data_IF_210301516052
#
_entry.id   IF_210301516052
#
_cell.length_a   1.000
_cell.length_b   1.000
_cell.length_c   1.000
_cell.angle_alpha   90.00
_cell.angle_beta   90.00
_cell.angle_gamma   90.00
#
_symmetry.space_group_name_H-M   'P 1'
#
loop_
_entity.id
_entity.type
_entity.pdbx_description
1 polymer ?
#
# COMPACT_ATOMS: atom_id res chain seq x y z
N UNK A 1 12.51 -7.59 11.30
CA UNK A 1 13.38 -7.51 9.55
C UNK A 1 11.81 -7.42 8.96
N UNK A 2 11.10 -8.43 8.98
CA UNK A 2 9.69 -7.70 8.02
C UNK A 2 9.07 -6.56 8.02
N UNK A 3 9.18 -6.17 9.43
CA UNK A 3 8.40 -5.30 9.45
C UNK A 3 9.06 -4.02 9.45
N UNK A 4 10.37 -3.82 9.51
CA UNK A 4 11.49 -2.65 9.13
C UNK A 4 11.46 -2.76 7.96
N UNK A 5 11.64 -3.90 6.72
CA UNK A 5 11.65 -3.19 5.56
C UNK A 5 10.16 -2.24 5.00
N UNK A 6 8.89 -2.98 5.55
CA UNK A 6 7.67 -2.53 5.06
C UNK A 6 7.71 -0.65 5.67
N UNK A 7 8.29 -0.68 6.84
CA UNK A 7 8.06 0.55 7.18
C UNK A 7 8.65 1.70 6.65
N UNK A 8 10.34 1.37 5.96
CA UNK A 8 11.48 1.66 5.31
C UNK A 8 10.59 1.95 4.08
N UNK A 9 9.80 1.06 3.40
CA UNK A 9 9.48 1.74 2.08
C UNK A 9 8.30 2.84 1.97
N UNK A 10 7.35 2.43 2.76
CA UNK A 10 6.50 3.46 3.21
C UNK A 10 7.06 4.74 3.47
N UNK A 11 8.36 4.91 4.32
CA UNK A 11 9.11 6.27 5.14
C UNK A 11 9.50 6.89 3.34
N UNK A 12 10.57 5.72 2.90
CA UNK A 12 11.10 6.34 1.86
C UNK A 12 10.01 6.94 0.74
N UNK A 13 8.79 6.18 0.52
CA UNK A 13 7.64 6.48 -0.35
C UNK A 13 7.00 8.61 0.00
N UNK A 14 6.41 8.23 1.34
CA UNK A 14 6.39 9.45 2.09
C UNK A 14 7.67 10.78 1.90
N UNK A 15 8.65 10.16 1.51
CA UNK A 15 9.99 11.07 1.76
C UNK A 15 10.01 11.49 0.09
N UNK A 16 9.58 10.87 -0.64
CA UNK A 16 9.26 11.40 -1.90
C UNK A 16 8.59 12.04 -2.52
N UNK A 17 7.05 12.04 -1.93
CA UNK A 17 5.95 12.61 -2.71
C UNK A 17 5.91 14.00 -2.69
N UNK A 18 5.76 15.10 -2.97
CA UNK A 18 5.23 16.41 -3.28
C UNK A 18 4.92 17.12 -1.55
N UNK A 19 6.07 17.98 -0.96
CA UNK A 19 5.53 18.63 0.07
C UNK A 19 3.97 18.98 0.67
N UNK A 20 3.46 19.36 -0.99
CA UNK A 20 1.94 19.88 -0.53
C UNK A 20 1.06 18.95 -0.66
N UNK A 21 1.64 17.26 -1.04
CA UNK A 21 0.51 16.51 -0.82
C UNK A 21 0.03 15.87 0.93
N UNK A 22 -1.20 15.81 0.66
CA UNK A 22 -1.86 15.45 2.28
C UNK A 22 -1.74 13.80 2.66
N UNK A 23 -1.13 13.67 4.16
CA UNK A 23 -1.13 12.28 4.24
C UNK A 23 -2.30 11.95 4.74
N UNK A 24 -3.42 11.26 4.16
CA UNK A 24 -4.88 11.28 4.51
C UNK A 24 -5.20 10.18 5.66
N UNK A 25 -4.00 9.06 5.72
CA UNK A 25 -3.91 7.52 6.20
C UNK A 25 -2.37 7.11 6.52
N UNK A 26 -1.62 6.29 7.30
CA UNK A 26 -1.13 5.38 7.59
C UNK A 26 -1.57 4.20 8.43
N UNK A 27 -1.41 3.08 8.33
CA UNK A 27 -2.30 2.07 9.03
C UNK A 27 -1.16 0.84 8.80
N UNK A 28 -0.52 -0.31 9.85
CA UNK A 28 -0.86 -1.58 9.68
C UNK A 28 -1.60 -1.96 9.29
N UNK A 29 -1.10 -3.40 8.22
CA UNK A 29 -2.14 -4.37 7.73
C UNK A 29 -1.72 -5.66 7.96
N UNK A 30 -2.56 -6.38 7.56
CA UNK A 30 -1.70 -7.68 7.61
C UNK A 30 -2.60 -8.26 5.64
N UNK A 31 -1.77 -9.55 5.01
CA UNK A 31 -2.37 -9.89 4.07
C UNK A 31 -1.46 -11.56 4.19
N UNK A 32 -2.58 -12.40 4.68
CA UNK A 32 -2.80 -13.73 5.15
C UNK A 32 -1.62 -13.78 6.26
N UNK A 33 -2.10 -13.41 7.31
CA UNK A 33 -0.51 -13.22 8.26
C UNK A 33 0.72 -12.57 8.18
N UNK A 34 1.07 -12.16 7.09
CA UNK A 34 2.24 -11.25 6.93
C UNK A 34 2.05 -9.74 7.19
N UNK A 35 3.02 -9.10 7.86
CA UNK A 35 3.12 -7.76 7.94
C UNK A 35 3.16 -6.89 6.87
N UNK A 36 2.14 -5.48 6.77
CA UNK A 36 1.95 -4.95 5.72
C UNK A 36 2.14 -3.51 6.22
N UNK A 37 2.06 -2.12 5.62
CA UNK A 37 1.88 -1.17 6.01
C UNK A 37 1.03 -0.55 4.80
N UNK A 38 -0.15 0.34 4.73
CA UNK A 38 -0.74 1.51 4.06
C UNK A 38 -0.73 2.34 3.93
N UNK A 39 -0.65 3.14 2.81
CA UNK A 39 -0.19 4.86 3.11
C UNK A 39 -1.08 5.19 2.18
N UNK A 40 -1.99 6.26 2.17
CA UNK A 40 -2.87 6.45 1.72
C UNK A 40 -2.38 8.02 1.57
N UNK A 41 -2.49 8.81 0.79
CA UNK A 41 -2.25 9.79 0.39
C UNK A 41 -3.46 11.17 -0.88
N UNK A 42 -3.59 12.23 -0.53
CA UNK A 42 -3.98 12.81 -1.78
C UNK A 42 -3.17 13.81 -2.11
N UNK A 43 -2.40 13.86 -3.75
CA UNK A 43 -1.93 14.87 -4.42
C UNK A 43 -2.63 16.53 -4.24
N UNK A 44 -1.63 17.18 -4.18
CA UNK A 44 -2.58 18.57 -4.96
C UNK A 44 -3.02 18.66 -6.36
N UNK A 45 -2.78 18.41 -7.16
CA UNK A 45 -3.38 17.66 -8.56
C UNK A 45 -4.82 17.42 -8.57
N UNK A 46 -5.33 16.78 -7.31
CA UNK A 46 -6.32 16.13 -7.01
C UNK A 46 -6.64 14.62 -7.05
N UNK A 47 -4.96 13.76 -7.33
CA UNK A 47 -5.40 12.69 -7.44
C UNK A 47 -5.18 11.77 -5.85
N UNK A 48 -5.74 10.63 -5.98
CA UNK A 48 -5.30 10.11 -4.22
C UNK A 48 -4.65 8.72 -5.54
N UNK A 49 -3.48 8.58 -4.22
CA UNK A 49 -2.26 7.35 -3.87
C UNK A 49 -2.74 6.77 -2.84
N UNK A 50 -3.07 5.49 -3.18
CA UNK A 50 -2.58 4.21 -1.73
C UNK A 50 -1.78 3.38 -2.65
N UNK A 51 -0.78 3.24 -1.58
CA UNK A 51 -0.19 2.26 -1.47
C UNK A 51 0.15 1.04 -0.10
N UNK A 52 0.32 -0.04 -0.71
CA UNK A 52 0.29 -1.21 -0.04
C UNK A 52 1.50 -2.14 0.21
N UNK A 53 2.63 -1.83 0.95
CA UNK A 53 3.96 -2.43 0.72
C UNK A 53 3.38 -4.21 1.85
N UNK A 54 3.98 -5.11 1.50
CA UNK A 54 3.61 -6.41 2.36
C UNK A 54 5.09 -6.91 2.13
N UNK A 55 5.67 -7.32 3.03
CA UNK A 55 6.71 -8.48 3.65
C UNK A 55 6.35 -9.79 3.39
N UNK A 56 6.70 -10.68 2.52
CA UNK A 56 5.73 -12.21 1.90
C UNK A 56 7.26 -12.95 2.25
N UNK A 57 7.45 -13.57 3.27
CA UNK A 57 8.68 -14.69 3.36
C UNK A 57 10.29 -13.19 3.02
N UNK A 58 10.80 -13.78 1.63
CA UNK A 58 11.93 -12.99 1.49
C UNK A 58 11.88 -11.79 0.54
N UNK A 59 10.21 -11.66 -0.12
CA UNK A 59 9.79 -10.85 -0.94
C UNK A 59 8.98 -9.92 -0.80
N UNK A 60 9.12 -8.54 -0.85
CA UNK A 60 8.65 -7.51 -0.93
C UNK A 60 7.61 -7.14 -1.88
N UNK A 61 6.36 -6.80 -2.03
CA UNK A 61 4.97 -6.33 -2.62
C UNK A 61 4.73 -4.78 -2.71
N UNK A 62 4.83 -4.17 -3.59
CA UNK A 62 4.14 -3.20 -3.38
C UNK A 62 2.60 -2.74 -4.48
N UNK A 63 1.78 -2.85 -3.95
CA UNK A 63 0.33 -2.59 -4.32
C UNK A 63 0.11 -1.47 -4.68
N UNK A 64 -0.40 -0.66 -5.48
CA UNK A 64 -0.35 1.21 -5.72
C UNK A 64 -1.83 1.37 -6.99
N UNK A 65 -2.35 2.03 -6.43
CA UNK A 65 -3.51 2.63 -6.88
C UNK A 65 -3.12 4.19 -7.14
N UNK A 66 -3.80 4.68 -8.20
CA UNK A 66 -3.39 6.23 -8.54
C UNK A 66 -4.37 6.80 -9.38
N UNK A 67 -5.84 7.63 -8.78
CA UNK A 67 -7.11 7.55 -9.59
C UNK A 67 -7.25 9.24 -8.86
N UNK A 68 -8.32 9.52 -9.82
CA UNK A 68 -9.20 11.08 -9.15
C UNK A 68 -9.65 10.96 -7.83
N UNK A 69 -8.95 11.97 -7.09
CA UNK A 69 -10.09 11.99 -6.02
C UNK A 69 -11.75 12.31 -6.23
N UNK A 70 -12.15 11.51 -5.26
CA UNK A 70 -13.63 11.41 -5.38
C UNK A 70 -14.37 10.46 -6.50
N UNK A 71 -13.15 10.10 -7.40
CA UNK A 71 -14.22 9.61 -8.47
C UNK A 71 -13.69 7.96 -8.66
N UNK A 72 -14.89 7.14 -7.78
CA UNK A 72 -14.91 5.45 -8.22
C UNK A 72 -14.11 5.27 -6.71
N UNK A 73 -13.78 5.79 -5.78
CA UNK A 73 -13.45 5.39 -4.80
C UNK A 73 -13.49 4.21 -4.19
N UNK A 74 -14.40 3.88 -3.96
CA UNK A 74 -14.91 2.39 -3.51
C UNK A 74 -14.57 1.46 -4.58
N UNK A 75 -14.83 1.59 -5.91
CA UNK A 75 -14.24 0.37 -6.64
C UNK A 75 -12.46 0.11 -6.33
N UNK A 76 -11.92 1.56 -6.93
CA UNK A 76 -10.02 1.86 -6.69
C UNK A 76 -10.31 0.64 -5.20
N UNK A 77 -10.58 0.75 -4.00
CA UNK A 77 -10.30 0.21 -3.20
C UNK A 77 -10.44 -1.22 -3.00
N UNK A 78 -11.82 -1.69 -3.30
CA UNK A 78 -12.46 -2.91 -3.49
C UNK A 78 -11.23 -3.60 -5.18
N UNK A 79 -10.59 -3.24 -5.45
CA UNK A 79 -9.75 -3.76 -6.52
C UNK A 79 -8.67 -3.97 -5.99
N UNK A 80 -7.81 -3.19 -4.97
CA UNK A 80 -7.09 -3.38 -4.12
C UNK A 80 -7.06 -4.30 -2.97
N UNK A 81 -8.05 -4.05 -2.60
CA UNK A 81 -8.65 -4.96 -1.27
C UNK A 81 -8.59 -6.66 -1.95
N UNK A 82 -8.78 -6.78 -3.33
CA UNK A 82 -8.63 -8.23 -3.78
C UNK A 82 -7.14 -8.73 -3.90
N UNK A 83 -6.28 -8.04 -3.59
CA UNK A 83 -5.14 -8.60 -4.00
C UNK A 83 -4.34 -9.45 -3.01
N UNK A 84 -3.47 -10.62 -3.48
CA UNK A 84 -3.67 -11.52 -2.99
C UNK A 84 -2.33 -12.45 -3.31
N UNK A 85 -1.66 -13.20 -2.44
CA UNK A 85 -0.40 -13.53 -2.66
C UNK A 85 -0.18 -14.75 -2.42
N UNK A 86 -0.32 -15.52 -4.37
CA UNK A 86 -0.29 -16.82 -4.69
C UNK A 86 0.99 -17.87 -3.78
N UNK A 87 1.24 -18.26 -3.15
CA UNK A 87 2.48 -18.86 -2.84
C UNK A 87 2.58 -20.54 -3.04
N UNK A 88 3.27 -20.50 -4.70
CA UNK A 88 3.41 -21.89 -5.34
C UNK A 88 4.15 -22.73 -3.78
N UNK A 89 3.82 -23.64 -3.41
CA UNK A 89 4.41 -24.58 -2.43
C UNK A 89 3.96 -24.84 -1.64
N UNK A 90 2.84 -25.02 -1.07
CA UNK A 90 1.92 -24.67 0.08
C UNK A 90 0.73 -25.93 -0.40
N UNK A 91 0.59 -27.40 0.20
CA UNK A 91 -0.42 -27.61 0.07
C UNK A 91 -1.18 -27.42 0.98
N UNK A 92 -3.11 -27.60 0.27
CA UNK A 92 -3.97 -26.90 1.18
C UNK A 92 -4.19 -27.88 2.69
#
# INVERSE_FOLDING_TARGET
MAEGAVNASADAFLGAIPKSAELVSRKKILIDGYPGIEVKVREPDGYTVLTRYYMVETRLYCVMALWNAGRNDADVIKTVDSFKVSIEGTPK
#
